data_IF_295700880488
#
_entry.id   IF_295700880488
#
_cell.length_a   1.000
_cell.length_b   1.000
_cell.length_c   1.000
_cell.angle_alpha   90.00
_cell.angle_beta   90.00
_cell.angle_gamma   90.00
#
_symmetry.space_group_name_H-M   'P 1'
#
loop_
_entity.id
_entity.type
_entity.pdbx_description
1 polymer ?
#
# COMPACT_ATOMS: atom_id res chain seq x y z
N UNK A 1 -1.58 5.50 -0.20
CA UNK A 1 -2.24 4.63 0.78
C UNK A 1 -1.41 3.31 1.23
N UNK A 2 -1.52 2.45 2.36
CA UNK A 2 -0.61 1.65 3.21
C UNK A 2 -1.81 0.89 3.27
N UNK A 3 -1.79 -0.68 2.82
CA UNK A 3 -2.18 -1.67 2.42
C UNK A 3 -1.50 -2.35 3.85
N UNK A 4 -2.63 -2.45 4.92
CA UNK A 4 -2.00 -3.67 6.15
C UNK A 4 -2.86 -4.71 6.33
N UNK A 5 -3.57 -4.81 5.12
CA UNK A 5 -4.23 -6.12 4.76
C UNK A 5 -3.84 -7.50 4.17
N UNK A 6 -3.61 -8.38 5.07
CA UNK A 6 -3.39 -9.78 4.88
C UNK A 6 -3.59 -10.49 6.12
N UNK A 7 -3.89 -11.87 6.15
CA UNK A 7 -4.52 -12.53 7.18
C UNK A 7 -3.07 -13.17 7.36
N UNK A 8 -2.74 -12.68 8.02
CA UNK A 8 -1.76 -13.17 9.26
C UNK A 8 -1.72 -14.54 9.70
N UNK A 9 -2.42 -15.39 9.24
CA UNK A 9 -2.17 -16.79 8.87
C UNK A 9 -0.46 -17.65 8.28
N UNK A 10 0.23 -16.84 8.27
CA UNK A 10 1.45 -17.30 8.45
C UNK A 10 2.54 -17.10 9.07
N UNK A 11 1.98 -16.14 10.26
CA UNK A 11 3.17 -15.42 11.28
C UNK A 11 2.73 -16.19 12.85
N UNK A 12 1.58 -16.62 12.78
CA UNK A 12 1.22 -16.91 13.96
C UNK A 12 -0.44 -15.71 14.95
N UNK A 13 -0.45 -15.18 14.06
CA UNK A 13 -1.65 -14.27 14.40
C UNK A 13 -0.35 -13.03 14.58
N UNK A 14 0.27 -12.62 14.42
CA UNK A 14 0.85 -11.34 15.14
C UNK A 14 0.90 -10.53 13.98
N UNK A 15 0.59 -9.15 14.11
CA UNK A 15 -0.34 -7.91 13.36
C UNK A 15 1.32 -7.83 12.76
N UNK A 16 1.75 -8.40 11.54
CA UNK A 16 2.81 -8.40 10.50
C UNK A 16 2.99 -7.04 9.94
N UNK A 17 2.41 -5.93 10.07
CA UNK A 17 3.10 -4.50 9.81
C UNK A 17 3.57 -4.25 10.73
N UNK A 18 2.88 -4.35 11.95
CA UNK A 18 3.78 -4.10 13.51
C UNK A 18 5.26 -4.66 13.47
N UNK A 19 5.77 -5.93 12.65
CA UNK A 19 6.74 -6.33 13.43
C UNK A 19 8.43 -5.31 13.04
N UNK A 20 9.28 -5.39 13.81
CA UNK A 20 10.39 -4.10 13.91
C UNK A 20 11.11 -5.02 12.60
N UNK A 21 11.53 -4.00 11.96
CA UNK A 21 12.94 -4.57 11.64
C UNK A 21 13.67 -3.20 11.59
N UNK A 22 15.13 -3.26 11.86
CA UNK A 22 16.12 -2.23 12.71
C UNK A 22 15.43 -1.16 13.63
N UNK A 23 14.82 -1.88 14.74
CA UNK A 23 13.85 -1.25 15.51
C UNK A 23 13.15 -0.59 15.07
N UNK A 24 12.04 -0.20 13.98
CA UNK A 24 11.01 0.83 13.43
C UNK A 24 9.97 -0.43 13.35
N UNK A 25 8.72 -0.46 13.41
CA UNK A 25 7.63 -1.45 12.78
C UNK A 25 7.36 -1.00 11.07
N UNK A 26 7.55 -1.97 10.51
CA UNK A 26 7.34 -1.76 8.54
C UNK A 26 6.10 -0.75 8.44
N UNK A 27 4.79 -0.94 9.10
CA UNK A 27 4.04 0.61 8.49
C UNK A 27 4.56 1.26 8.74
N UNK A 28 5.07 2.06 9.81
CA UNK A 28 5.88 3.25 9.99
C UNK A 28 6.67 3.83 9.15
N UNK A 29 7.75 2.77 8.88
CA UNK A 29 8.45 2.91 7.54
C UNK A 29 7.78 3.22 6.21
N UNK A 30 7.11 2.65 5.51
CA UNK A 30 6.37 2.64 5.01
C UNK A 30 5.53 4.07 4.78
N UNK A 31 4.82 4.46 5.87
CA UNK A 31 4.26 5.59 6.10
C UNK A 31 5.25 7.05 5.89
N UNK A 32 6.55 6.59 6.49
CA UNK A 32 7.70 7.39 6.32
C UNK A 32 8.42 8.02 4.89
N UNK A 33 8.01 7.00 4.14
CA UNK A 33 8.03 7.28 2.61
C UNK A 33 7.67 7.60 1.75
N UNK A 34 6.46 8.09 2.54
CA UNK A 34 5.39 9.01 1.62
C UNK A 34 4.65 10.14 2.47
N UNK A 35 5.62 10.49 3.85
CA UNK A 35 5.31 11.35 4.60
C UNK A 35 4.81 12.83 3.85
N UNK A 36 5.42 13.05 2.26
CA UNK A 36 5.14 14.11 1.89
C UNK A 36 3.38 14.11 0.94
N UNK A 37 2.67 12.72 1.31
CA UNK A 37 1.53 12.32 0.58
C UNK A 37 0.58 13.42 1.62
N UNK A 38 -0.53 13.80 1.29
CA UNK A 38 -1.95 14.24 1.14
C UNK A 38 -3.48 13.91 0.92
N UNK A 39 -3.80 12.63 1.59
CA UNK A 39 -4.32 12.16 2.28
C UNK A 39 -3.49 11.19 2.64
N UNK A 40 -2.33 11.26 3.78
CA UNK A 40 -2.11 9.46 4.13
C UNK A 40 -3.08 8.60 4.78
N UNK A 41 -3.24 7.38 4.24
CA UNK A 41 -4.21 6.42 4.57
C UNK A 41 -3.42 5.41 4.86
N UNK A 42 -3.81 4.56 6.10
CA UNK A 42 -3.56 3.27 6.42
C UNK A 42 -5.15 2.59 5.99
N UNK A 43 -4.90 1.42 5.17
CA UNK A 43 -6.07 0.53 5.35
C UNK A 43 -5.65 -0.73 5.94
N UNK A 44 -6.43 -1.41 6.76
CA UNK A 44 -6.31 -2.53 7.15
C UNK A 44 -7.17 -2.74 8.66
N UNK A 45 -7.11 -3.71 9.91
CA UNK A 45 -7.11 -3.45 11.55
C UNK A 45 -6.13 -2.51 11.96
N UNK A 46 -7.53 -1.79 12.60
CA UNK A 46 -6.83 -0.79 13.18
C UNK A 46 -5.02 -1.14 14.39
N UNK A 47 -4.20 -0.60 14.31
CA UNK A 47 -3.37 -0.85 14.91
C UNK A 47 -3.36 -1.14 16.48
N UNK A 48 -2.98 -1.55 17.55
CA UNK A 48 -3.47 -1.64 18.96
C UNK A 48 -3.29 -0.41 19.43
N UNK A 49 -2.86 0.54 19.41
CA UNK A 49 -2.80 2.09 19.65
C UNK A 49 -4.06 3.24 19.17
N UNK A 50 -4.63 2.35 18.39
CA UNK A 50 -6.15 3.29 17.85
C UNK A 50 -7.08 2.75 18.64
N UNK A 51 -7.54 3.68 19.34
CA UNK A 51 -9.19 2.79 19.79
C UNK A 51 -10.25 2.72 18.69
N UNK A 52 -10.84 1.28 18.38
CA UNK A 52 -11.84 0.99 17.73
C UNK A 52 -13.02 1.68 18.01
N UNK A 53 -13.52 2.42 19.00
CA UNK A 53 -14.50 2.72 19.12
C UNK A 53 -15.15 4.17 18.61
N UNK A 54 -14.01 5.16 17.72
CA UNK A 54 -14.28 5.95 17.28
C UNK A 54 -14.59 5.40 15.98
N UNK A 55 -15.86 6.45 15.42
CA UNK A 55 -16.70 6.33 14.33
C UNK A 55 -16.37 6.01 13.60
N UNK A 56 -16.81 4.88 12.26
CA UNK A 56 -15.98 4.72 10.95
C UNK A 56 -16.70 5.02 9.99
N UNK A 57 -16.19 7.11 9.92
CA UNK A 57 -15.95 7.44 8.48
C UNK A 57 -14.34 8.42 8.99
N UNK A 58 -13.25 7.56 8.45
CA UNK A 58 -11.83 8.07 8.19
C UNK A 58 -11.42 8.49 9.82
N UNK A 59 -10.82 7.69 10.65
CA UNK A 59 -10.12 8.35 12.11
C UNK A 59 -9.13 9.11 11.28
N UNK A 60 -9.09 9.94 12.35
CA UNK A 60 -7.90 11.16 12.02
C UNK A 60 -7.26 10.06 13.60
N UNK A 61 -5.73 9.52 12.61
CA UNK A 61 -4.85 9.02 13.69
C UNK A 61 -4.17 10.27 15.26
N UNK A 62 -4.22 9.78 16.17
CA UNK A 62 -3.78 10.96 16.93
C UNK A 62 -2.87 12.07 16.56
N UNK A 63 -2.98 13.30 16.98
CA UNK A 63 -2.56 14.31 16.59
C UNK A 63 -0.76 13.89 16.96
N UNK A 64 -0.28 13.11 17.73
CA UNK A 64 1.18 12.70 17.94
C UNK A 64 1.08 11.09 17.59
N UNK A 65 2.54 11.09 17.36
CA UNK A 65 3.13 9.52 17.07
C UNK A 65 3.37 9.02 15.69
N UNK A 66 3.64 8.03 15.76
CA UNK A 66 3.93 7.72 13.93
C UNK A 66 2.85 7.63 13.09
N UNK A 67 1.48 7.78 13.90
CA UNK A 67 0.31 7.47 13.12
C UNK A 67 0.07 8.93 12.64
N UNK A 68 0.51 10.31 13.58
CA UNK A 68 -0.56 11.66 13.30
C UNK A 68 -0.89 11.86 11.96
N UNK A 69 -1.57 12.05 11.86
CA UNK A 69 -2.72 12.85 10.82
C UNK A 69 -2.61 11.41 9.44
N UNK A 70 -2.93 10.49 9.59
CA UNK A 70 -2.62 9.08 8.74
C UNK A 70 -4.91 9.04 9.09
N UNK A 71 -5.29 8.69 8.20
CA UNK A 71 -6.34 8.22 7.72
C UNK A 71 -6.45 6.38 8.20
N UNK A 72 -7.40 5.92 9.13
CA UNK A 72 -7.32 4.78 9.09
C UNK A 72 -9.13 4.21 8.58
N UNK A 73 -8.82 3.70 7.84
CA UNK A 73 -10.27 2.58 7.72
C UNK A 73 -9.90 0.54 7.82
N UNK A 74 -11.21 0.13 6.76
CA UNK A 74 -10.71 -1.24 6.16
C UNK A 74 -11.90 -1.02 5.66
N UNK A 75 -11.29 -2.52 4.61
CA UNK A 75 -11.99 -3.32 3.90
C UNK A 75 -12.92 -3.71 4.62
N UNK A 76 -14.47 -3.77 3.63
CA UNK A 76 -16.17 -4.43 4.34
C UNK A 76 -15.88 -5.59 2.92
N UNK A 77 -15.95 -6.56 3.08
CA UNK A 77 -15.74 -7.34 4.11
C UNK A 77 -14.64 -7.64 5.00
N UNK A 78 -14.45 -7.40 6.20
CA UNK A 78 -13.22 -7.36 7.00
C UNK A 78 -12.04 -8.77 5.79
N UNK A 79 -11.11 -8.78 6.05
CA UNK A 79 -9.90 -9.87 4.95
C UNK A 79 -10.77 -10.14 3.67
N UNK A 80 -11.34 -9.11 2.98
CA UNK A 80 -11.74 -8.90 1.66
C UNK A 80 -11.18 -8.59 0.49
N UNK A 81 -9.29 -9.00 0.96
CA UNK A 81 -8.44 -8.92 0.71
C UNK A 81 -7.90 -7.45 -0.62
N UNK A 82 -6.83 -6.85 -1.22
CA UNK A 82 -6.42 -6.19 -1.55
C UNK A 82 -7.21 -5.49 -2.29
N UNK A 83 -7.66 -5.68 -3.41
CA UNK A 83 -8.44 -4.79 -4.16
C UNK A 83 -10.00 -4.13 -3.79
N UNK A 84 -10.15 -5.05 -2.27
CA UNK A 84 -11.31 -4.64 -1.90
C UNK A 84 -11.02 -3.17 -0.17
N UNK A 85 -9.40 -3.59 0.06
CA UNK A 85 -8.77 -2.81 1.06
C UNK A 85 -8.28 -1.04 -0.20
N UNK A 86 -7.94 -1.65 -1.18
CA UNK A 86 -7.62 -0.30 -2.22
C UNK A 86 -9.16 0.55 -2.49
N UNK A 87 -10.30 -0.39 -2.61
CA UNK A 87 -11.87 0.56 -2.56
C UNK A 87 -11.63 1.63 -1.50
N UNK A 88 -11.83 0.73 -0.43
CA UNK A 88 -11.94 1.54 1.03
C UNK A 88 -10.85 2.44 1.08
N UNK A 89 -10.06 2.60 0.99
CA UNK A 89 -9.13 3.43 0.53
C UNK A 89 -9.12 4.92 0.14
N UNK A 90 -9.67 4.52 -1.47
CA UNK A 90 -9.93 5.59 -2.23
C UNK A 90 -10.90 6.09 -2.21
N UNK A 91 -12.12 5.35 -1.40
CA UNK A 91 -13.38 5.87 -0.85
C UNK A 91 -13.02 7.23 0.15
N UNK A 92 -11.55 7.93 0.62
CA UNK A 92 -11.25 8.86 1.47
C UNK A 92 -11.03 9.74 0.66
N UNK A 93 -10.22 9.01 -0.45
CA UNK A 93 -9.78 10.52 -1.34
C UNK A 93 -10.48 11.13 -1.85
N UNK A 94 -10.28 12.67 -1.65
CA UNK A 94 -11.17 13.96 -2.41
C UNK A 94 -11.12 13.84 -3.99
N UNK A 95 -12.09 14.68 -4.67
CA UNK A 95 -12.04 14.44 -6.25
C UNK A 95 -10.53 15.22 -6.89
N UNK A 96 -10.17 16.20 -5.54
CA UNK A 96 -8.58 17.03 -5.69
C UNK A 96 -7.49 16.09 -5.74
N UNK A 97 -7.76 15.12 -5.55
CA UNK A 97 -6.28 13.88 -5.53
C UNK A 97 -6.16 13.59 -6.55
N UNK A 98 -5.10 13.98 -7.58
CA UNK A 98 -5.00 13.00 -8.82
C UNK A 98 -4.47 11.65 -9.18
N UNK A 99 -3.18 11.46 -7.96
CA UNK A 99 -2.61 10.61 -7.77
C UNK A 99 -2.34 10.03 -6.62
N UNK A 100 -2.19 8.70 -6.40
CA UNK A 100 -2.20 7.66 -5.37
C UNK A 100 -1.48 6.38 -5.31
N UNK A 101 -0.26 6.95 -3.81
CA UNK A 101 0.65 5.78 -4.29
C UNK A 101 -0.24 4.58 -3.70
N UNK A 102 -0.23 3.18 -3.87
CA UNK A 102 -0.63 2.14 -3.39
C UNK A 102 0.63 1.45 -2.78
N UNK A 103 0.79 0.99 -1.68
CA UNK A 103 1.78 0.38 -1.18
C UNK A 103 1.30 -0.52 -0.17
N UNK A 104 1.50 -1.85 -0.19
CA UNK A 104 2.25 -3.17 1.16
C UNK A 104 3.09 -2.12 2.13
N UNK A 105 1.85 -2.87 3.72
CA UNK A 105 2.61 -2.33 5.04
C UNK A 105 4.03 -2.63 5.03
N UNK A 106 4.39 -4.20 4.31
CA UNK A 106 5.44 -4.67 5.11
C UNK A 106 6.91 -4.70 4.48
N UNK A 107 7.13 -3.03 3.49
CA UNK A 107 8.25 -2.85 2.74
C UNK A 107 9.26 -2.09 3.67
N UNK A 108 10.28 -2.72 4.02
CA UNK A 108 11.22 -2.39 4.91
C UNK A 108 12.16 -1.11 4.97
N UNK A 109 12.32 -1.28 2.99
CA UNK A 109 13.57 -0.66 2.14
C UNK A 109 12.61 0.26 1.50
N UNK A 110 11.50 0.40 1.49
CA UNK A 110 10.55 1.34 0.38
C UNK A 110 11.18 3.13 1.15
N UNK A 111 11.78 3.65 0.29
CA UNK A 111 12.17 5.29 0.45
C UNK A 111 11.57 6.19 0.23
N UNK A 112 11.47 7.57 0.66
CA UNK A 112 11.22 8.58 -0.33
C UNK A 112 11.11 8.57 -1.68
N UNK A 113 12.95 8.54 -2.07
CA UNK A 113 13.36 8.78 -3.12
C UNK A 113 12.59 7.45 -4.34
N UNK A 114 12.84 6.60 -3.76
CA UNK A 114 12.01 5.18 -4.63
C UNK A 114 10.40 5.95 -5.24
N UNK A 115 9.36 6.24 -4.36
CA UNK A 115 8.26 6.79 -4.43
C UNK A 115 8.40 8.17 -5.13
N UNK A 116 9.24 8.61 -5.09
CA UNK A 116 9.56 10.06 -5.97
C UNK A 116 10.36 9.38 -7.71
N UNK A 117 10.67 8.47 -7.55
CA UNK A 117 11.25 8.12 -8.99
C UNK A 117 9.83 7.59 -9.62
N UNK A 118 8.86 6.63 -9.07
CA UNK A 118 7.48 6.29 -9.60
C UNK A 118 6.98 7.37 -9.86
N UNK A 119 6.79 8.32 -9.03
CA UNK A 119 6.29 9.71 -9.38
C UNK A 119 6.38 10.52 -10.08
N UNK A 120 7.43 10.34 -10.60
CA UNK A 120 8.26 11.04 -11.58
C UNK A 120 7.32 10.41 -13.41
N UNK A 121 8.38 9.05 -13.51
CA UNK A 121 7.60 8.28 -14.10
C UNK A 121 6.34 8.34 -14.46
N UNK A 122 5.59 8.97 -13.85
CA UNK A 122 3.95 9.03 -13.45
C UNK A 122 3.89 10.56 -14.54
N UNK A 123 4.51 10.95 -14.08
CA UNK A 123 4.21 12.58 -14.51
C UNK A 123 4.90 12.61 -16.22
N UNK A 124 6.18 12.20 -16.53
CA UNK A 124 6.65 12.21 -17.94
C UNK A 124 5.80 11.21 -18.97
N UNK A 125 4.25 10.90 -18.60
CA UNK A 125 4.00 10.39 -19.59
C UNK A 125 2.06 10.32 -19.23
N UNK A 126 1.45 9.37 -20.02
CA UNK A 126 0.08 9.35 -20.21
C UNK A 126 -0.23 8.11 -19.39
N UNK A 127 0.53 7.27 -18.89
CA UNK A 127 0.18 6.07 -18.50
C UNK A 127 -0.85 6.19 -17.19
N UNK A 128 -1.67 4.83 -17.18
CA UNK A 128 -2.48 5.17 -15.79
C UNK A 128 -1.88 4.69 -14.60
N UNK A 129 -0.73 3.98 -14.73
CA UNK A 129 0.48 3.60 -12.57
C UNK A 129 1.30 3.71 -13.74
N UNK A 130 2.36 3.55 -12.17
CA UNK A 130 3.69 3.33 -12.36
C UNK A 130 3.88 2.25 -11.25
N UNK A 131 5.12 1.21 -11.89
CA UNK A 131 5.12 0.28 -10.90
C UNK A 131 7.05 -0.17 -10.70
N UNK A 132 7.47 -0.42 -9.97
CA UNK A 132 8.62 -1.43 -9.80
C UNK A 132 8.49 -2.77 -10.64
N UNK A 133 9.56 -2.96 -11.69
CA UNK A 133 9.76 -5.00 -11.70
C UNK A 133 11.03 -4.80 -11.55
N UNK A 134 10.80 -6.60 -10.96
CA UNK A 134 12.05 -7.01 -10.65
C UNK A 134 12.93 -7.54 -11.98
N UNK A 135 13.94 -8.14 -11.62
CA UNK A 135 15.21 -8.58 -12.67
C UNK A 135 14.14 -10.05 -12.90
N UNK A 136 13.48 -10.45 -12.31
CA UNK A 136 12.36 -11.90 -13.20
C UNK A 136 11.23 -11.71 -13.54
N UNK A 137 10.80 -9.94 -14.13
CA UNK A 137 10.13 -9.45 -14.65
C UNK A 137 8.80 -9.24 -14.23
N UNK A 138 8.84 -9.62 -12.97
CA UNK A 138 7.28 -9.42 -11.89
C UNK A 138 7.45 -7.86 -11.80
N UNK A 139 6.07 -7.70 -11.84
CA UNK A 139 5.58 -6.61 -11.56
C UNK A 139 5.37 -6.31 -10.10
N UNK A 140 5.59 -4.93 -9.13
CA UNK A 140 5.32 -4.77 -7.80
C UNK A 140 4.25 -4.34 -7.80
N UNK A 141 3.16 -4.96 -7.92
CA UNK A 141 1.94 -3.84 -8.25
C UNK A 141 1.37 -3.34 -6.63
N UNK A 142 1.58 -3.55 -5.35
CA UNK A 142 1.65 -3.12 -4.45
C UNK A 142 2.95 -2.21 -3.76
N UNK A 143 3.95 -1.95 -4.79
CA UNK A 143 4.83 -0.79 -4.57
C UNK A 143 4.92 0.18 -5.96
N UNK A 144 3.57 0.94 -5.89
CA UNK A 144 3.18 1.21 -7.19
C UNK A 144 2.49 2.49 -7.25
N UNK A 145 2.66 3.49 -8.05
CA UNK A 145 1.62 4.91 -8.24
C UNK A 145 0.72 4.91 -9.45
N UNK A 146 -0.47 5.20 -8.59
CA UNK A 146 -1.72 5.20 -10.09
C UNK A 146 -2.03 6.51 -9.90
N UNK A 147 -3.02 7.07 -11.17
CA UNK A 147 -3.90 8.40 -11.51
C UNK A 147 -5.22 7.73 -10.71
N UNK A 148 -5.19 8.30 -9.29
CA UNK A 148 -6.85 8.22 -8.95
C UNK A 148 -8.23 7.86 -9.59
N UNK A 149 -8.17 8.83 -11.01
CA UNK A 149 -9.44 8.57 -12.18
C UNK A 149 -9.21 7.33 -12.69
N UNK A 150 -8.02 6.91 -13.01
CA UNK A 150 -8.22 5.78 -13.62
C UNK A 150 -8.29 4.54 -13.10
N UNK A 151 -7.53 4.82 -11.86
CA UNK A 151 -7.67 3.51 -10.66
C UNK A 151 -9.33 3.43 -10.14
N UNK A 152 -9.80 4.90 -10.00
CA UNK A 152 -11.33 4.42 -9.82
C UNK A 152 -12.16 3.79 -11.02
N UNK A 153 -11.70 3.84 -12.18
CA UNK A 153 -12.92 3.64 -13.37
C UNK A 153 -12.12 1.61 -13.63
N UNK A 154 -11.04 1.35 -12.92
CA UNK A 154 -11.16 0.12 -12.98
C UNK A 154 -11.65 -0.81 -11.70
N UNK A 155 -11.83 -0.03 -11.05
CA UNK A 155 -12.61 -1.03 -9.48
C UNK A 155 -14.30 -0.52 -9.75
N UNK A 156 -14.61 0.36 -10.32
CA UNK A 156 -15.92 0.56 -10.89
C UNK A 156 -16.22 -0.74 -11.97
N UNK A 157 -15.33 -0.56 -12.93
CA UNK A 157 -15.28 -2.21 -13.85
C UNK A 157 -15.20 -3.01 -13.50
N UNK A 158 -14.35 -3.53 -12.03
CA UNK A 158 -14.26 -5.01 -11.71
C UNK A 158 -15.66 -5.21 -11.09
N UNK A 159 -16.14 -4.59 -10.61
CA UNK A 159 -17.50 -4.02 -9.30
C UNK A 159 -18.45 -4.54 -10.18
N UNK A 160 -18.50 -3.84 -11.72
CA UNK A 160 -20.13 -4.55 -13.04
C UNK A 160 -19.28 -5.71 -13.05
N UNK A 161 -18.49 -6.15 -13.14
CA UNK A 161 -17.60 -7.39 -13.79
C UNK A 161 -18.41 -8.69 -12.49
N UNK A 162 -18.02 -8.54 -11.64
CA UNK A 162 -18.52 -9.44 -10.31
C UNK A 162 -19.90 -9.00 -9.83
N UNK A 163 -20.45 -8.33 -10.12
CA UNK A 163 -21.87 -8.33 -9.58
C UNK A 163 -21.95 -7.36 -7.93
N UNK A 164 -21.29 -6.51 -8.18
CA UNK A 164 -21.15 -5.26 -7.30
C UNK A 164 -20.12 -5.58 -5.75
N UNK A 165 -19.48 -6.96 -5.93
CA UNK A 165 -18.42 -7.43 -4.85
C UNK A 165 -16.97 -7.20 -4.92
N UNK A 166 -16.16 -6.95 -4.74
CA UNK A 166 -14.73 -6.71 -5.17
C UNK A 166 -13.98 -7.93 -3.85
N UNK A 167 -14.80 -8.61 -3.03
CA UNK A 167 -13.87 -9.33 -2.13
C UNK A 167 -13.16 -10.22 -2.88
N UNK A 168 -12.46 -11.10 -2.60
CA UNK A 168 -11.30 -12.12 -2.75
C UNK A 168 -10.46 -11.44 -4.44
N UNK A 169 -10.89 -10.70 -4.47
CA UNK A 169 -9.97 -9.82 -6.07
C UNK A 169 -8.87 -9.86 -6.33
N UNK A 170 -8.06 -10.20 -6.96
CA UNK A 170 -6.36 -10.05 -7.13
C UNK A 170 -6.54 -8.73 -7.49
N UNK A 171 -5.43 -8.22 -7.25
CA UNK A 171 -4.39 -6.35 -7.70
C UNK A 171 -4.52 -6.92 -9.10
N UNK A 172 -4.03 -8.43 -9.75
CA UNK A 172 -3.57 -8.76 -11.47
C UNK A 172 -4.89 -7.99 -11.80
N UNK A 173 -5.58 -8.80 -11.45
CA UNK A 173 -7.27 -8.33 -11.84
C UNK A 173 -7.90 -7.12 -12.36
N UNK A 174 -7.74 -6.32 -10.77
CA UNK A 174 -7.94 -4.73 -10.90
C UNK A 174 -6.91 -4.36 -12.13
N UNK A 175 -5.78 -4.49 -12.11
CA UNK A 175 -5.16 -3.63 -13.10
C UNK A 175 -4.69 -4.22 -14.31
N UNK A 176 -5.83 -4.91 -14.98
CA UNK A 176 -6.12 -5.62 -15.98
C UNK A 176 -6.66 -4.79 -16.96
N UNK A 177 -5.96 -4.17 -17.86
CA UNK A 177 -6.46 -3.15 -18.86
C UNK A 177 -6.06 -2.00 -18.53
N UNK A 178 -5.39 -1.51 -17.57
CA UNK A 178 -4.41 -0.27 -17.44
C UNK A 178 -2.96 -0.42 -18.10
N UNK A 179 -2.95 0.75 -18.38
CA UNK A 179 -1.81 1.11 -18.95
C UNK A 179 -0.60 1.31 -17.94
N UNK A 180 0.74 0.56 -17.73
CA UNK A 180 1.29 0.49 -16.87
C UNK A 180 2.54 0.76 -17.22
N UNK A 181 3.73 1.69 -16.98
CA UNK A 181 4.95 1.62 -17.12
C UNK A 181 5.39 1.08 -16.14
N UNK A 182 7.08 0.06 -16.24
CA UNK A 182 7.64 -0.67 -15.00
C UNK A 182 8.78 0.36 -14.84
N UNK A 183 9.13 0.67 -14.06
CA UNK A 183 10.39 1.14 -13.89
C UNK A 183 11.55 -0.29 -13.15
N UNK A 184 12.68 0.06 -13.75
CA UNK A 184 13.86 -0.84 -13.46
C UNK A 184 14.49 -0.06 -12.56
N UNK A 185 14.54 -0.95 -11.35
CA UNK A 185 15.28 -0.39 -9.90
C UNK A 185 17.06 -0.23 -10.01
N UNK A 186 17.14 1.05 -10.24
CA UNK A 186 18.54 1.48 -10.27
C UNK A 186 19.45 1.66 -9.29
N UNK A 187 18.78 1.39 -7.96
CA UNK A 187 19.67 1.86 -6.66
C UNK A 187 20.18 0.52 -6.29
N UNK A 188 21.23 1.20 -5.58
CA UNK A 188 22.58 -0.15 -5.02
C UNK A 188 22.13 -0.82 -3.66
N UNK A 189 21.11 -0.29 -2.94
CA UNK A 189 20.59 -0.84 -1.79
C UNK A 189 19.41 -2.22 -2.13
N UNK A 190 18.89 -2.70 -1.32
CA UNK A 190 17.94 -3.57 -1.72
C UNK A 190 16.78 -3.20 -1.62
N UNK A 191 15.84 -3.75 -2.96
CA UNK A 191 14.69 -3.29 -3.35
C UNK A 191 13.45 -2.95 -2.79
N UNK A 192 13.02 -1.70 -2.86
CA UNK A 192 12.30 -0.87 -2.67
C UNK A 192 10.76 -1.72 -2.16
N UNK A 193 10.27 -2.86 -2.98
CA UNK A 193 9.21 -3.14 -2.89
C UNK A 193 9.29 -5.06 -1.96
N UNK A 194 10.94 -5.36 -1.76
CA UNK A 194 10.95 -6.06 -0.70
C UNK A 194 9.85 -6.34 0.31
N UNK A 195 9.12 -7.32 0.31
CA UNK A 195 8.25 -7.80 1.60
C UNK A 195 8.37 -8.65 2.34
N UNK A 196 8.05 -8.49 3.61
CA UNK A 196 8.44 -9.37 5.29
C UNK A 196 7.37 -10.26 4.94
N UNK A 197 7.27 -11.52 4.04
CA UNK A 197 6.04 -12.31 3.97
C UNK A 197 6.19 -13.31 5.12
N UNK A 198 7.44 -13.72 5.66
CA UNK A 198 7.75 -15.06 6.74
C UNK A 198 8.76 -14.43 7.42
N UNK A 199 8.55 -14.76 8.61
CA UNK A 199 10.19 -14.73 9.78
C UNK A 199 11.40 -14.97 8.99
N UNK A 200 11.54 -15.70 8.48
CA UNK A 200 13.03 -15.71 7.21
C UNK A 200 13.20 -14.18 6.29
N UNK A 201 12.14 -14.21 5.86
CA UNK A 201 12.02 -12.34 5.61
C UNK A 201 12.35 -11.17 5.95
N UNK A 202 11.94 -12.03 7.54
CA UNK A 202 12.39 -10.56 8.71
C UNK A 202 13.91 -10.50 9.12
N UNK A 203 14.07 -11.62 9.40
CA UNK A 203 15.73 -11.79 9.76
C UNK A 203 16.16 -11.40 8.33
N UNK A 204 16.02 -11.75 7.27
CA UNK A 204 16.92 -11.49 6.15
C UNK A 204 16.73 -9.76 6.25
N UNK A 205 15.88 -9.11 6.45
CA UNK A 205 15.53 -7.26 6.29
C UNK A 205 16.35 -7.02 7.30
N UNK A 206 16.33 -7.57 8.99
CA UNK A 206 17.62 -7.27 9.87
C UNK A 206 18.84 -7.15 9.47
N UNK A 207 19.60 -8.20 8.89
CA UNK A 207 21.08 -8.29 7.98
C UNK A 207 21.20 -7.53 7.28
N UNK A 208 20.38 -6.97 6.59
CA UNK A 208 20.23 -5.43 5.36
C UNK A 208 19.93 -4.36 6.07
N UNK A 209 19.95 -4.37 7.01
CA UNK A 209 19.20 -3.14 7.99
C UNK A 209 20.79 -2.68 8.86
N UNK A 210 21.42 -3.77 9.01
CA UNK A 210 22.43 -3.32 10.12
C UNK A 210 24.08 -2.54 9.26
#
# INVERSE_FOLDING_TARGET
>A
MVLAGGAARRMGGVDKPGVPVGGRPLRDRVLAAVADATPRVLVGPPPPDIDPSAPDTGLSAPDTGPLAGVWVTREEPAGGGPVAAASAGLALLGADVPVVALLAADLPFLTPDAVTALRRGLADGTADGVCYRDAGGRRQSLCGVWRVPALRAALDRLAGERGGSLAGASVRTLLAGLTVVDLPWAGTGPPPWFDCDTDEDVRRAEEWAR
#
